data_IF_151996303765
#
_entry.id   IF_151996303765
#
_cell.length_a   1.000
_cell.length_b   1.000
_cell.length_c   1.000
_cell.angle_alpha   90.00
_cell.angle_beta   90.00
_cell.angle_gamma   90.00
#
_symmetry.space_group_name_H-M   'P 1'
#
loop_
_entity.id
_entity.type
_entity.pdbx_description
1 polymer ?
#
# COMPACT_ATOMS: atom_id res chain seq x y z
N UNK A 1 5.44 -7.99 25.05
CA UNK A 1 5.33 -9.16 24.46
C UNK A 1 5.36 -9.17 22.79
N UNK A 2 5.92 -10.30 22.43
CA UNK A 2 6.51 -9.98 20.96
C UNK A 2 4.90 -10.61 20.25
N UNK A 3 4.41 -9.69 19.13
CA UNK A 3 2.64 -9.71 18.53
C UNK A 3 3.40 -10.91 17.33
N UNK A 4 4.58 -12.30 17.28
CA UNK A 4 4.69 -12.40 17.01
C UNK A 4 4.05 -13.89 16.20
N UNK A 5 3.31 -14.26 15.11
CA UNK A 5 2.56 -15.61 15.26
C UNK A 5 3.83 -16.35 14.52
N UNK A 6 3.36 -17.85 15.32
CA UNK A 6 4.35 -19.19 15.49
C UNK A 6 3.39 -20.17 14.27
N UNK A 7 3.59 -20.53 13.17
CA UNK A 7 2.51 -20.88 12.66
C UNK A 7 2.73 -22.50 12.88
N UNK A 8 1.94 -23.37 13.31
CA UNK A 8 2.08 -24.34 14.19
C UNK A 8 3.01 -25.45 12.64
N UNK A 9 4.06 -26.26 12.74
CA UNK A 9 4.59 -26.96 12.09
C UNK A 9 4.96 -26.40 11.16
N UNK A 10 5.83 -25.15 10.72
CA UNK A 10 5.97 -24.34 10.21
C UNK A 10 7.49 -24.44 9.74
N UNK A 11 7.62 -24.71 8.32
CA UNK A 11 9.26 -25.21 7.92
C UNK A 11 9.29 -24.33 7.11
N UNK A 12 10.24 -23.49 6.19
CA UNK A 12 10.55 -22.69 5.27
C UNK A 12 10.61 -23.92 3.77
N UNK A 13 9.57 -23.41 2.94
CA UNK A 13 9.84 -24.82 1.80
C UNK A 13 10.88 -24.31 0.74
N UNK A 14 11.46 -22.96 0.72
CA UNK A 14 12.40 -22.35 0.12
C UNK A 14 13.70 -22.40 0.77
N UNK A 15 14.74 -23.15 0.74
CA UNK A 15 15.93 -22.13 1.50
C UNK A 15 16.74 -21.24 1.08
N UNK A 16 17.53 -20.54 2.00
CA UNK A 16 17.48 -18.91 2.11
C UNK A 16 17.94 -18.77 0.20
N UNK A 17 18.93 -19.11 -0.84
CA UNK A 17 19.64 -18.51 -1.42
C UNK A 17 18.28 -18.91 -2.34
N UNK A 18 17.59 -20.13 -2.76
CA UNK A 18 16.24 -20.16 -3.65
C UNK A 18 15.12 -19.04 -3.15
N UNK A 19 15.36 -18.78 -1.50
CA UNK A 19 14.55 -17.32 -1.98
C UNK A 19 14.64 -15.98 -2.60
N UNK A 20 16.04 -15.60 -2.01
CA UNK A 20 16.81 -14.47 -2.79
C UNK A 20 16.69 -14.83 -4.73
N UNK A 21 16.29 -15.93 -4.73
CA UNK A 21 16.48 -16.29 -6.35
C UNK A 21 14.64 -16.02 -6.37
N UNK A 22 13.95 -16.20 -6.21
CA UNK A 22 12.57 -16.32 -6.12
C UNK A 22 12.20 -15.02 -5.83
N UNK A 23 12.71 -13.53 -4.75
CA UNK A 23 12.58 -12.48 -4.61
C UNK A 23 12.63 -12.06 -6.00
N UNK A 24 13.95 -12.22 -6.42
CA UNK A 24 14.58 -11.45 -7.83
C UNK A 24 13.44 -11.90 -8.96
N UNK A 25 13.06 -12.72 -9.16
CA UNK A 25 12.18 -13.60 -9.98
C UNK A 25 10.81 -12.73 -9.78
N UNK A 26 10.23 -12.87 -8.93
CA UNK A 26 9.24 -11.99 -8.46
C UNK A 26 8.66 -10.42 -8.88
N UNK A 27 10.01 -9.99 -8.80
CA UNK A 27 9.99 -8.70 -8.43
C UNK A 27 10.35 -8.19 -9.81
N UNK A 28 11.05 -9.18 -10.67
CA UNK A 28 11.30 -8.27 -12.31
C UNK A 28 10.08 -8.82 -13.07
N UNK A 29 8.88 -9.97 -12.61
CA UNK A 29 8.20 -10.51 -13.19
C UNK A 29 6.63 -9.64 -13.44
N UNK A 30 6.89 -9.04 -11.70
CA UNK A 30 5.69 -8.45 -11.57
C UNK A 30 5.57 -7.09 -11.55
N UNK A 31 6.62 -6.40 -11.79
CA UNK A 31 6.69 -5.22 -12.36
C UNK A 31 6.11 -4.83 -13.59
N UNK A 32 6.89 -5.70 -14.70
CA UNK A 32 6.65 -5.68 -15.80
C UNK A 32 5.02 -5.49 -16.04
N UNK A 33 4.22 -6.80 -15.44
CA UNK A 33 2.88 -6.84 -15.96
C UNK A 33 2.49 -5.54 -15.20
N UNK A 34 2.93 -5.04 -14.22
CA UNK A 34 2.27 -4.13 -13.56
C UNK A 34 2.25 -3.05 -14.64
N UNK A 35 3.17 -3.08 -14.62
CA UNK A 35 3.70 -1.77 -15.60
C UNK A 35 2.83 -1.81 -17.17
N UNK A 36 2.97 -3.30 -17.71
CA UNK A 36 2.37 -3.24 -18.95
C UNK A 36 0.32 -2.92 -18.48
N UNK A 37 -0.10 -3.98 -17.56
CA UNK A 37 -1.24 -3.65 -17.42
C UNK A 37 -1.99 -2.09 -17.50
N UNK A 38 -0.99 -1.29 -16.68
CA UNK A 38 -1.55 0.22 -16.24
C UNK A 38 -0.56 1.28 -17.38
N UNK A 39 0.07 1.12 -18.09
CA UNK A 39 0.72 1.73 -18.87
C UNK A 39 1.64 2.57 -18.40
N UNK A 40 2.35 1.70 -17.46
CA UNK A 40 4.03 2.74 -16.62
C UNK A 40 4.76 2.76 -16.91
N UNK A 41 5.32 4.04 -16.99
CA UNK A 41 6.72 3.95 -17.34
C UNK A 41 7.56 4.33 -16.23
N UNK A 42 8.95 3.55 -15.71
CA UNK A 42 9.56 3.46 -14.84
C UNK A 42 10.25 4.60 -14.57
N UNK A 43 10.34 5.57 -13.46
CA UNK A 43 10.70 6.75 -12.75
C UNK A 43 11.93 6.24 -11.75
N UNK A 44 12.91 7.34 -12.00
CA UNK A 44 13.60 7.36 -10.49
C UNK A 44 13.14 7.90 -9.25
N UNK A 45 12.96 7.69 -8.01
CA UNK A 45 12.15 8.25 -7.10
C UNK A 45 13.20 8.89 -6.02
N UNK A 46 13.12 10.06 -5.34
CA UNK A 46 13.46 10.45 -4.10
C UNK A 46 13.57 9.46 -3.06
N UNK A 47 14.59 9.12 -2.08
CA UNK A 47 14.47 8.46 -0.93
C UNK A 47 14.19 9.40 0.26
N UNK A 48 14.44 10.78 0.09
CA UNK A 48 14.11 12.02 0.99
C UNK A 48 13.90 13.39 0.53
N UNK A 49 12.93 13.84 0.76
CA UNK A 49 12.61 15.30 0.62
C UNK A 49 12.59 16.63 1.78
N UNK A 50 12.63 17.53 1.04
CA UNK A 50 13.05 18.73 2.01
C UNK A 50 11.52 18.70 2.79
N UNK A 51 11.85 19.43 3.86
CA UNK A 51 10.87 19.29 4.96
C UNK A 51 9.86 20.30 4.82
N UNK A 52 8.46 20.59 5.20
CA UNK A 52 7.46 21.54 4.68
C UNK A 52 7.01 21.98 3.66
N UNK A 53 7.46 21.30 2.80
CA UNK A 53 6.59 21.10 1.24
C UNK A 53 5.38 20.98 1.25
N UNK A 54 5.36 19.47 1.92
CA UNK A 54 3.82 19.10 1.92
C UNK A 54 3.95 17.51 1.10
N UNK A 55 5.27 17.43 0.68
CA UNK A 55 5.15 16.76 -0.38
C UNK A 55 5.52 14.91 0.88
N UNK A 56 5.99 14.98 1.96
CA UNK A 56 5.94 14.04 2.38
C UNK A 56 4.52 13.58 3.62
N UNK A 57 4.06 12.24 3.13
CA UNK A 57 3.35 11.99 4.07
C UNK A 57 3.68 11.94 5.08
N UNK A 58 2.32 12.02 5.59
CA UNK A 58 2.14 11.81 7.92
C UNK A 58 1.72 10.94 8.08
N UNK A 59 1.27 9.94 7.08
CA UNK A 59 0.80 8.39 7.18
C UNK A 59 -0.93 9.17 8.23
N UNK A 60 -1.15 8.47 9.85
CA UNK A 60 -1.51 8.98 10.68
C UNK A 60 -1.64 10.04 11.01
N UNK A 61 -0.55 11.22 10.73
CA UNK A 61 -0.37 12.57 11.60
C UNK A 61 0.17 11.95 12.85
N UNK A 62 0.55 11.31 13.20
CA UNK A 62 1.34 11.12 14.84
C UNK A 62 2.52 10.37 14.16
N UNK A 63 3.06 9.68 13.00
CA UNK A 63 4.70 8.77 12.95
C UNK A 63 5.24 9.87 12.86
N UNK A 64 6.80 9.86 12.93
CA UNK A 64 7.50 10.21 13.49
C UNK A 64 8.43 10.13 11.78
N UNK A 65 8.65 11.35 11.10
CA UNK A 65 9.84 10.92 9.77
C UNK A 65 11.25 10.72 10.54
N UNK A 66 12.34 10.11 9.97
CA UNK A 66 13.96 10.16 10.05
C UNK A 66 13.78 11.08 9.54
N UNK A 67 14.71 12.56 9.97
CA UNK A 67 15.24 13.53 9.47
C UNK A 67 16.38 13.56 9.67
N UNK A 68 17.27 14.66 8.70
CA UNK A 68 18.31 15.02 8.87
C UNK A 68 18.78 16.20 8.40
N UNK A 69 19.57 17.10 8.92
CA UNK A 69 19.89 18.36 8.11
C UNK A 69 21.17 18.49 6.64
N UNK A 70 21.06 19.56 6.25
CA UNK A 70 22.18 19.06 4.76
C UNK A 70 22.33 20.39 5.00
N UNK A 71 23.78 20.29 5.39
CA UNK A 71 24.97 21.45 5.32
C UNK A 71 24.98 22.17 4.29
N UNK A 72 24.84 21.81 2.78
CA UNK A 72 25.00 23.11 1.87
C UNK A 72 24.16 23.72 1.44
N UNK A 73 22.71 23.40 1.80
CA UNK A 73 22.06 24.15 2.14
C UNK A 73 21.01 24.79 3.35
N UNK A 74 22.22 25.05 4.32
CA UNK A 74 22.27 26.27 5.16
C UNK A 74 21.88 25.45 6.59
N UNK A 75 21.59 23.86 6.57
CA UNK A 75 21.31 23.23 7.79
C UNK A 75 19.97 22.87 7.63
N UNK A 76 19.00 22.73 6.23
CA UNK A 76 17.93 23.12 5.87
C UNK A 76 17.63 21.35 6.26
N UNK A 77 16.23 20.71 6.92
CA UNK A 77 15.80 19.69 7.00
C UNK A 77 15.33 18.64 5.82
N UNK A 78 15.57 17.63 5.56
CA UNK A 78 15.21 16.40 4.89
C UNK A 78 14.43 15.77 5.61
N UNK A 79 13.28 15.07 4.77
CA UNK A 79 13.00 13.75 5.51
C UNK A 79 13.17 12.29 4.72
N UNK A 80 13.41 11.27 5.14
CA UNK A 80 13.01 10.07 4.51
C UNK A 80 11.53 9.50 4.40
N UNK A 81 11.23 9.33 3.04
CA UNK A 81 10.09 9.67 2.50
C UNK A 81 8.90 8.24 3.51
N UNK A 82 7.99 8.62 3.52
CA UNK A 82 6.95 7.50 4.44
C UNK A 82 5.86 7.16 3.48
N UNK A 83 5.58 8.13 2.22
CA UNK A 83 5.30 7.38 0.67
C UNK A 83 5.58 8.51 -0.13
N UNK A 84 5.45 7.99 -2.01
CA UNK A 84 5.59 8.76 -2.73
C UNK A 84 4.59 9.42 -3.45
N UNK A 85 3.21 9.55 -2.66
CA UNK A 85 1.74 9.55 -3.46
C UNK A 85 1.75 11.24 -3.88
N UNK A 86 2.18 12.22 -3.18
CA UNK A 86 2.27 13.52 -3.44
C UNK A 86 3.15 14.09 -4.57
N UNK A 87 4.34 13.07 -4.14
CA UNK A 87 5.88 13.33 -4.96
C UNK A 87 5.48 13.30 -6.96
N UNK A 88 4.57 11.99 -7.08
CA UNK A 88 4.48 10.91 -8.09
C UNK A 88 3.54 11.76 -8.52
N UNK A 89 2.87 12.09 -7.86
CA UNK A 89 1.70 13.52 -8.57
C UNK A 89 2.41 14.37 -9.30
N UNK A 90 3.28 15.45 -8.65
CA UNK A 90 3.95 16.28 -8.94
C UNK A 90 4.82 16.01 -10.20
N UNK A 91 5.55 14.71 -10.56
CA UNK A 91 6.40 13.98 -11.84
C UNK A 91 5.69 13.83 -12.89
N UNK A 92 4.17 13.85 -12.18
CA UNK A 92 3.54 13.30 -13.41
C UNK A 92 3.00 14.90 -14.41
N UNK A 93 2.99 15.87 -14.00
CA UNK A 93 2.66 17.52 -14.10
C UNK A 93 4.19 17.44 -14.88
N UNK A 94 5.26 17.67 -13.93
CA UNK A 94 6.27 17.98 -14.41
C UNK A 94 7.37 16.82 -16.03
N UNK A 95 6.86 16.04 -15.92
CA UNK A 95 6.61 15.21 -17.32
C UNK A 95 5.40 15.10 -18.00
N UNK A 96 4.17 15.76 -18.22
CA UNK A 96 3.74 16.11 -19.28
C UNK A 96 2.93 14.77 -19.43
N UNK A 97 2.21 13.58 -18.57
CA UNK A 97 2.38 12.38 -18.64
C UNK A 97 0.80 12.89 -19.22
N UNK A 98 0.20 12.35 -19.99
CA UNK A 98 -0.91 12.51 -20.36
C UNK A 98 -1.81 11.47 -20.05
N UNK A 99 -3.57 11.49 -20.07
CA UNK A 99 -4.13 10.36 -19.53
C UNK A 99 -4.26 9.24 -19.69
N UNK A 100 -4.44 8.21 -19.64
CA UNK A 100 -4.52 6.78 -19.95
C UNK A 100 -3.37 5.77 -19.73
N UNK A 101 -1.78 6.73 -19.46
CA UNK A 101 -0.92 6.66 -19.31
C UNK A 101 0.05 6.89 -17.30
N UNK A 102 0.88 6.67 -17.23
CA UNK A 102 1.57 6.63 -15.44
C UNK A 102 2.96 6.65 -15.28
N UNK A 103 2.84 6.72 -14.15
CA UNK A 103 4.73 5.73 -14.10
C UNK A 103 4.55 5.04 -12.59
N UNK A 104 5.61 4.57 -12.89
CA UNK A 104 6.11 3.92 -11.16
C UNK A 104 7.39 3.77 -10.74
N UNK A 105 7.80 3.27 -9.63
CA UNK A 105 9.11 3.49 -8.54
C UNK A 105 9.18 2.60 -8.35
N UNK A 106 10.35 2.21 -7.80
CA UNK A 106 10.25 1.84 -6.36
C UNK A 106 10.80 2.84 -5.39
N UNK A 107 9.79 2.62 -4.34
CA UNK A 107 9.99 3.39 -3.32
C UNK A 107 10.52 2.63 -2.16
N UNK A 108 11.66 3.26 -0.90
CA UNK A 108 12.22 3.06 0.31
C UNK A 108 11.66 3.84 0.85
N UNK A 109 11.17 3.29 2.64
CA UNK A 109 10.77 4.34 3.23
C UNK A 109 11.55 3.79 4.51
N UNK A 110 11.61 4.31 5.72
CA UNK A 110 11.81 3.91 7.13
C UNK A 110 10.59 4.63 8.05
N UNK A 111 9.62 3.41 8.78
CA UNK A 111 8.87 3.97 9.69
C UNK A 111 9.82 3.45 10.98
N UNK A 112 10.32 4.40 11.62
CA UNK A 112 11.09 4.35 12.68
C UNK A 112 9.94 4.01 13.87
N UNK A 113 8.90 4.19 14.01
CA UNK A 113 7.83 4.19 15.08
C UNK A 113 6.60 2.74 14.68
N UNK A 114 7.03 1.89 13.73
CA UNK A 114 6.34 0.89 13.42
C UNK A 114 6.40 -0.39 14.68
N UNK A 115 5.38 -1.14 14.89
CA UNK A 115 5.63 -2.10 15.86
C UNK A 115 5.93 -2.99 14.94
N UNK A 116 7.01 -3.89 15.86
CA UNK A 116 7.47 -5.23 14.74
C UNK A 116 6.59 -6.30 14.89
N UNK A 117 6.38 -6.90 13.62
CA UNK A 117 5.49 -8.53 13.74
C UNK A 117 5.95 -9.10 12.64
N UNK A 118 5.09 -10.68 12.21
CA UNK A 118 5.22 -11.05 11.06
C UNK A 118 5.25 -10.32 9.57
N UNK A 119 4.66 -8.87 9.64
CA UNK A 119 3.86 -8.22 8.38
C UNK A 119 4.72 -7.21 8.35
N UNK A 120 5.38 -6.41 9.83
CA UNK A 120 5.68 -5.57 9.65
C UNK A 120 7.15 -5.24 9.88
N UNK A 121 7.79 -4.53 9.46
CA UNK A 121 9.57 -3.80 9.44
C UNK A 121 9.50 -2.24 9.51
N UNK A 122 10.93 -2.22 10.02
CA UNK A 122 11.02 -0.61 9.88
C UNK A 122 11.29 -0.14 8.54
N UNK A 123 11.92 -1.20 7.50
CA UNK A 123 11.70 -0.74 6.51
C UNK A 123 10.81 -1.44 5.66
N UNK A 124 10.51 -0.47 4.38
CA UNK A 124 9.45 -0.72 3.52
C UNK A 124 9.87 -0.48 2.31
N UNK A 125 9.65 -1.24 1.22
CA UNK A 125 9.52 -1.36 0.08
C UNK A 125 8.26 -1.44 -0.74
N UNK A 126 8.10 -0.73 -1.40
CA UNK A 126 6.64 -0.44 -2.89
C UNK A 126 7.39 -0.43 -3.88
N UNK A 127 6.17 -1.22 -4.49
CA UNK A 127 5.49 -0.45 -6.08
C UNK A 127 5.25 0.75 -6.03
N UNK A 128 5.53 1.99 -6.00
CA UNK A 128 4.55 3.10 -6.31
C UNK A 128 4.45 3.45 -7.48
N UNK A 129 3.09 3.72 -7.82
CA UNK A 129 2.28 4.20 -9.06
C UNK A 129 1.24 5.08 -9.06
N UNK A 130 1.14 5.66 -10.31
CA UNK A 130 0.51 6.68 -10.13
C UNK A 130 -0.17 7.22 -11.94
N UNK A 131 -1.06 7.13 -12.13
CA UNK A 131 -1.69 7.41 -13.30
C UNK A 131 -2.48 8.43 -13.96
N UNK A 132 -2.39 9.54 -14.50
CA UNK A 132 -3.21 10.29 -14.93
C UNK A 132 -4.61 9.75 -15.89
N UNK A 133 -5.76 10.66 -15.05
CA UNK A 133 -7.12 10.01 -15.52
C UNK A 133 -8.06 11.36 -16.20
N UNK A 134 -8.65 10.92 -16.83
CA UNK A 134 -10.01 12.26 -16.74
C UNK A 134 -10.90 12.12 -15.95
N UNK A 135 -11.86 13.27 -15.98
CA UNK A 135 -13.01 13.55 -14.65
C UNK A 135 -13.61 12.57 -14.72
N UNK A 136 -14.18 11.88 -16.03
CA UNK A 136 -14.97 10.93 -16.27
C UNK A 136 -14.74 9.70 -15.70
N UNK A 137 -13.56 9.35 -15.27
CA UNK A 137 -12.69 8.57 -14.83
C UNK A 137 -12.89 8.05 -12.84
N UNK A 138 -13.51 9.67 -12.39
CA UNK A 138 -13.65 9.76 -11.48
C UNK A 138 -14.62 8.54 -10.56
N UNK A 139 -14.66 7.40 -10.98
CA UNK A 139 -16.26 6.59 -11.03
C UNK A 139 -15.52 5.25 -9.61
N UNK A 140 -15.80 4.56 -9.12
CA UNK A 140 -15.85 3.55 -8.40
C UNK A 140 -15.40 2.54 -9.30
N UNK A 141 -16.72 2.03 -10.48
CA UNK A 141 -16.45 1.41 -11.30
C UNK A 141 -15.20 1.39 -12.22
N UNK A 142 -14.19 2.33 -12.42
CA UNK A 142 -13.12 2.43 -13.05
C UNK A 142 -12.26 2.24 -11.92
N UNK A 143 -12.18 2.63 -11.01
CA UNK A 143 -11.24 2.48 -9.39
C UNK A 143 -11.36 0.73 -9.55
N UNK A 144 -12.42 -0.32 -9.29
CA UNK A 144 -12.59 -1.23 -9.53
C UNK A 144 -11.77 -1.99 -10.95
N UNK A 145 -12.09 -1.22 -12.01
CA UNK A 145 -11.63 -1.92 -12.67
C UNK A 145 -9.99 -2.24 -12.92
N UNK A 146 -9.31 -1.08 -12.42
CA UNK A 146 -7.83 -0.41 -12.08
C UNK A 146 -7.54 -1.69 -11.14
N UNK A 147 -8.29 -2.20 -10.25
CA UNK A 147 -7.89 -3.25 -8.82
C UNK A 147 -8.03 -4.53 -9.75
N UNK A 148 -9.19 -4.92 -10.49
CA UNK A 148 -9.05 -6.00 -11.35
C UNK A 148 -7.79 -6.61 -12.12
N UNK A 149 -7.50 -5.10 -12.66
CA UNK A 149 -5.66 -5.52 -13.47
C UNK A 149 -4.92 -5.48 -13.11
N UNK A 150 -4.66 -4.95 -11.47
CA UNK A 150 -3.45 -5.46 -10.90
C UNK A 150 -3.66 -6.32 -10.07
N UNK A 151 -4.48 -7.20 -9.56
CA UNK A 151 -5.09 -8.48 -9.20
C UNK A 151 -5.04 -9.31 -10.62
N UNK A 152 -4.72 -9.55 -11.65
CA UNK A 152 -4.68 -10.19 -12.84
C UNK A 152 -3.06 -10.09 -12.59
N UNK A 153 -2.41 -9.42 -12.22
CA UNK A 153 -0.90 -9.17 -12.44
C UNK A 153 -0.64 -9.93 -11.26
N UNK A 154 -1.41 -10.30 -10.59
CA UNK A 154 -0.63 -11.27 -9.37
C UNK A 154 -1.06 -12.30 -9.04
N UNK A 155 -2.09 -13.03 -9.86
CA UNK A 155 -2.35 -14.09 -10.32
C UNK A 155 -1.83 -14.60 -10.69
N UNK A 156 -0.76 -13.70 -12.01
CA UNK A 156 0.28 -14.22 -13.14
C UNK A 156 1.32 -14.32 -12.18
N UNK A 157 1.74 -13.47 -11.38
CA UNK A 157 2.52 -13.68 -10.20
C UNK A 157 3.16 -15.30 -9.68
N UNK A 158 1.76 -15.39 -9.40
CA UNK A 158 1.63 -17.00 -8.21
C UNK A 158 1.42 -17.93 -9.24
N UNK A 159 1.33 -17.91 -10.38
CA UNK A 159 1.36 -19.16 -11.62
C UNK A 159 3.30 -19.24 -11.81
N UNK A 160 3.67 -17.83 -11.98
CA UNK A 160 4.95 -18.28 -11.96
C UNK A 160 5.94 -18.66 -10.94
N UNK A 161 5.62 -18.15 -10.20
CA UNK A 161 6.34 -18.57 -8.70
C UNK A 161 6.02 -20.33 -8.65
N UNK A 162 5.13 -20.77 -8.50
CA UNK A 162 4.28 -22.33 -8.68
C UNK A 162 5.36 -22.75 -9.89
N UNK A 163 5.41 -22.50 -11.28
CA UNK A 163 5.33 -23.39 -12.12
C UNK A 163 7.00 -23.26 -11.78
N UNK A 164 8.02 -22.27 -11.21
CA UNK A 164 9.43 -21.83 -11.29
C UNK A 164 9.93 -23.10 -10.02
N UNK A 165 8.77 -23.12 -8.66
CA UNK A 165 9.02 -23.67 -7.43
C UNK A 165 7.94 -24.65 -7.32
N UNK A 166 7.89 -25.93 -7.83
CA UNK A 166 7.14 -26.88 -7.79
C UNK A 166 6.41 -26.90 -6.20
N UNK A 167 7.06 -27.29 -5.38
CA UNK A 167 6.90 -27.29 -3.82
C UNK A 167 5.89 -26.19 -3.23
N UNK A 168 5.49 -24.87 -3.79
CA UNK A 168 4.28 -24.10 -3.38
C UNK A 168 3.32 -24.35 -4.47
N UNK A 169 2.35 -24.43 -3.53
CA UNK A 169 1.46 -24.66 -4.33
C UNK A 169 0.14 -23.06 -4.38
N UNK A 170 -0.36 -23.19 -5.23
CA UNK A 170 -1.38 -22.10 -5.37
C UNK A 170 -3.04 -21.87 -4.72
N UNK A 171 -2.94 -20.80 -3.85
CA UNK A 171 -4.21 -20.34 -3.10
C UNK A 171 -5.20 -19.02 -3.72
N UNK A 172 -4.68 -18.36 -4.16
CA UNK A 172 -5.57 -17.05 -4.51
C UNK A 172 -6.38 -17.59 -5.14
N UNK A 173 -7.47 -16.98 -5.32
CA UNK A 173 -8.96 -17.20 -5.97
C UNK A 173 -8.86 -16.77 -7.62
N UNK A 174 -9.66 -17.03 -8.25
CA UNK A 174 -9.34 -16.73 -9.83
C UNK A 174 -9.77 -15.27 -9.86
N UNK A 175 -10.65 -14.51 -8.67
CA UNK A 175 -11.59 -13.27 -8.91
C UNK A 175 -11.03 -12.66 -7.74
N UNK A 176 -10.93 -11.29 -7.51
CA UNK A 176 -10.93 -10.25 -6.10
C UNK A 176 -12.63 -10.29 -5.91
N UNK A 177 -12.98 -9.87 -4.77
CA UNK A 177 -14.05 -9.66 -4.26
C UNK A 177 -13.87 -8.38 -3.62
N UNK A 178 -15.05 -7.53 -4.34
CA UNK A 178 -15.44 -6.08 -3.95
C UNK A 178 -16.21 -6.19 -2.79
N UNK A 179 -16.26 -5.19 -1.56
CA UNK A 179 -17.12 -4.81 -1.05
C UNK A 179 -16.35 -3.37 -0.41
N UNK A 180 -17.94 -2.76 0.44
CA UNK A 180 -17.38 -1.49 1.10
C UNK A 180 -17.26 -1.38 2.51
N UNK A 181 -16.38 -0.42 3.49
CA UNK A 181 -16.01 -0.75 4.72
C UNK A 181 -17.81 -0.59 5.72
N UNK A 182 -18.66 0.51 4.69
CA UNK A 182 -19.88 0.57 5.80
C UNK A 182 -20.46 -1.18 5.66
N UNK A 183 -20.62 -1.80 4.51
CA UNK A 183 -21.55 -3.08 4.12
C UNK A 183 -20.88 -4.33 4.90
N UNK A 184 -19.06 -3.91 5.10
CA UNK A 184 -19.10 -5.11 6.10
C UNK A 184 -18.96 -4.93 7.48
N UNK A 185 -19.07 -3.15 7.92
CA UNK A 185 -19.44 -3.01 9.05
C UNK A 185 -21.00 -3.73 9.36
N UNK A 186 -21.61 -3.47 8.51
CA UNK A 186 -23.09 -4.09 8.68
C UNK A 186 -23.12 -5.25 9.05
N UNK A 187 -22.69 -6.02 8.10
CA UNK A 187 -22.00 -7.34 7.83
C UNK A 187 -21.90 -8.01 9.14
N UNK A 188 -20.94 -7.62 10.13
CA UNK A 188 -19.98 -7.76 11.31
C UNK A 188 -20.18 -6.60 12.38
N UNK A 189 -21.38 -5.98 13.16
CA UNK A 189 -21.09 -5.59 13.58
C UNK A 189 -20.53 -5.20 14.98
N UNK A 190 -20.07 -6.04 15.11
CA UNK A 190 -19.63 -6.54 16.71
C UNK A 190 -17.98 -6.92 16.58
N UNK A 191 -17.26 -6.73 15.19
CA UNK A 191 -15.86 -7.17 14.99
C UNK A 191 -15.23 -6.11 14.93
N UNK A 192 -14.33 -6.19 15.74
CA UNK A 192 -13.52 -4.98 14.67
C UNK A 192 -12.39 -4.81 13.46
N UNK A 193 -12.56 -3.72 12.77
CA UNK A 193 -11.89 -3.62 11.53
C UNK A 193 -11.11 -4.75 11.28
N UNK A 194 -10.16 -5.16 11.78
CA UNK A 194 -9.42 -6.06 11.62
C UNK A 194 -10.11 -7.59 11.47
N UNK A 195 -10.87 -8.37 12.80
CA UNK A 195 -11.44 -8.94 12.47
C UNK A 195 -12.23 -9.26 11.20
N UNK A 196 -12.78 -7.98 11.13
CA UNK A 196 -14.00 -8.28 9.77
C UNK A 196 -13.44 -8.57 8.61
N UNK A 197 -11.77 -7.62 8.55
CA UNK A 197 -10.91 -8.28 7.05
C UNK A 197 -10.76 -9.49 7.17
N UNK A 198 -9.93 -10.30 8.88
CA UNK A 198 -9.68 -11.77 8.28
C UNK A 198 -11.03 -12.72 7.86
N UNK A 199 -12.44 -11.99 8.43
CA UNK A 199 -13.35 -12.95 8.63
C UNK A 199 -13.69 -13.19 7.03
N UNK A 200 -14.02 -11.63 6.64
CA UNK A 200 -14.34 -11.52 5.05
C UNK A 200 -13.60 -12.08 3.86
N UNK A 201 -11.74 -12.33 4.29
CA UNK A 201 -10.72 -12.80 3.78
C UNK A 201 -10.67 -14.30 3.22
N UNK A 202 -10.91 -14.86 4.83
CA UNK A 202 -11.26 -16.22 5.08
C UNK A 202 -12.27 -16.57 3.89
N UNK A 203 -13.29 -15.78 4.09
CA UNK A 203 -14.63 -16.32 2.91
C UNK A 203 -14.20 -16.53 1.51
N UNK A 204 -13.76 -15.05 0.92
CA UNK A 204 -13.16 -14.79 -0.42
C UNK A 204 -12.04 -14.93 -1.05
N UNK A 205 -10.60 -15.51 0.19
CA UNK A 205 -9.85 -15.42 -0.55
C UNK A 205 -8.52 -14.50 -0.59
N UNK A 206 -9.69 -13.12 -1.34
CA UNK A 206 -8.97 -12.35 -1.96
C UNK A 206 -9.98 -10.83 -2.03
N UNK A 207 -9.97 -9.90 -1.47
CA UNK A 207 -10.99 -8.85 -1.14
C UNK A 207 -10.63 -7.60 -1.45
N UNK A 208 -11.36 -6.63 -2.38
CA UNK A 208 -10.73 -5.39 -1.84
C UNK A 208 -12.32 -4.57 -1.40
N UNK A 209 -11.15 -3.53 -0.02
CA UNK A 209 -12.27 -3.21 0.73
C UNK A 209 -12.41 -1.52 0.56
N UNK A 210 -13.69 -0.56 -0.07
CA UNK A 210 -13.65 0.30 -0.59
C UNK A 210 -14.23 1.41 0.38
N UNK A 211 -14.01 2.91 0.25
CA UNK A 211 -13.97 3.72 1.14
C UNK A 211 -13.34 3.85 2.80
N UNK A 212 -12.41 3.46 2.39
CA UNK A 212 -11.50 3.56 3.91
C UNK A 212 -10.76 5.03 3.92
N UNK A 213 -11.45 5.85 5.50
CA UNK A 213 -10.56 6.88 5.80
C UNK A 213 -11.89 7.90 6.04
N UNK A 214 -13.28 7.54 5.25
CA UNK A 214 -14.54 8.12 5.35
C UNK A 214 -14.99 7.50 7.09
N UNK A 215 -15.91 8.45 8.14
CA UNK A 215 -16.60 7.68 8.70
C UNK A 215 -17.78 6.59 8.77
N UNK A 216 -18.07 5.83 9.53
CA UNK A 216 -18.94 4.75 8.97
C UNK A 216 -20.12 5.23 9.79
N UNK A 217 -21.58 4.38 9.86
CA UNK A 217 -22.48 4.49 10.50
C UNK A 217 -22.53 4.63 11.93
N UNK A 218 -21.65 3.93 12.60
CA UNK A 218 -21.41 3.78 14.15
C UNK A 218 -20.23 5.16 14.37
N UNK A 219 -19.70 5.58 13.44
CA UNK A 219 -18.71 7.09 13.98
C UNK A 219 -17.45 6.76 14.30
N UNK A 220 -16.75 5.74 13.78
CA UNK A 220 -15.53 5.27 13.27
C UNK A 220 -15.33 4.75 12.26
N UNK A 221 -13.42 5.19 11.86
CA UNK A 221 -13.63 4.78 10.41
C UNK A 221 -12.97 3.48 10.55
N UNK A 222 -13.04 2.51 9.81
CA UNK A 222 -12.62 1.37 9.17
C UNK A 222 -11.04 1.65 9.26
N UNK A 223 -10.32 2.04 8.29
CA UNK A 223 -8.84 2.57 8.79
C UNK A 223 -8.32 3.66 8.81
N UNK A 224 -7.45 4.49 9.01
CA UNK A 224 -6.66 5.50 9.12
C UNK A 224 -6.83 6.00 7.18
N UNK A 225 -6.89 7.01 7.03
CA UNK A 225 -6.20 7.89 5.73
C UNK A 225 -5.92 9.57 5.63
N UNK A 226 -4.59 9.79 5.80
CA UNK A 226 -4.24 10.56 4.85
C UNK A 226 -5.96 11.89 4.18
N UNK A 227 -5.79 13.09 4.79
CA UNK A 227 -6.84 14.10 3.85
C UNK A 227 -6.26 14.57 2.78
N UNK A 228 -4.98 14.44 1.72
CA UNK A 228 -4.37 15.32 1.24
C UNK A 228 -3.88 14.40 -0.33
N UNK A 229 -4.24 13.04 -0.41
CA UNK A 229 -4.19 12.28 -1.77
C UNK A 229 -4.80 11.38 -1.79
N UNK A 230 -5.74 10.33 -1.48
CA UNK A 230 -6.90 9.53 -1.64
C UNK A 230 -8.45 10.31 -1.18
N UNK A 231 -9.29 10.01 -2.71
CA UNK A 231 -10.25 10.52 -2.09
C UNK A 231 -11.29 9.69 -1.47
N UNK A 232 -11.64 10.17 -0.11
CA UNK A 232 -11.96 9.11 0.77
C UNK A 232 -14.04 9.71 1.04
N UNK A 233 -13.94 11.28 0.48
CA UNK A 233 -14.87 11.65 0.95
C UNK A 233 -16.27 12.14 -0.42
N UNK A 234 -15.58 11.82 -2.07
CA UNK A 234 -16.49 11.87 -2.81
C UNK A 234 -17.64 10.71 -3.11
N UNK A 235 -19.13 11.18 -3.05
CA UNK A 235 -20.71 10.25 -2.92
C UNK A 235 -20.01 9.60 -4.19
N UNK A 236 -20.37 8.20 -4.39
CA UNK A 236 -20.32 7.66 -5.72
C UNK A 236 -21.42 7.90 -6.43
N UNK A 237 -21.17 6.66 -7.29
CA UNK A 237 -22.93 6.96 -8.10
C UNK A 237 -23.95 5.74 -7.63
N UNK A 238 -23.37 4.61 -6.56
CA UNK A 238 -24.22 3.77 -6.18
C UNK A 238 -24.56 4.67 -4.50
N UNK A 239 -24.10 5.73 -4.25
CA UNK A 239 -24.58 6.60 -3.18
C UNK A 239 -23.02 6.27 -1.70
N UNK A 240 -22.43 5.60 -1.89
CA UNK A 240 -21.44 4.85 -1.05
C UNK A 240 -20.37 5.90 -0.73
N UNK A 241 -19.95 6.74 0.17
CA UNK A 241 -18.46 7.46 0.14
C UNK A 241 -17.04 7.11 -0.08
N UNK A 242 -16.11 7.27 -1.11
CA UNK A 242 -15.16 7.29 -1.23
C UNK A 242 -14.50 6.52 -2.12
N UNK A 243 -13.81 6.62 -2.98
CA UNK A 243 -13.16 6.20 -4.26
C UNK A 243 -11.67 5.72 -4.11
N UNK A 244 -11.16 4.98 -3.21
CA UNK A 244 -9.83 4.56 -2.39
C UNK A 244 -10.38 2.78 -1.95
N UNK A 245 -9.63 2.41 -1.85
CA UNK A 245 -9.19 1.00 -0.94
C UNK A 245 -8.53 0.02 -0.65
N UNK A 246 -8.05 -0.57 -0.33
CA UNK A 246 -6.92 -1.41 -0.12
C UNK A 246 -7.56 -2.98 -0.78
N UNK A 247 -6.63 -3.79 -1.07
CA UNK A 247 -6.35 -4.89 -1.71
C UNK A 247 -5.59 -5.83 -0.44
N UNK A 248 -6.45 -6.84 0.07
CA UNK A 248 -6.62 -7.64 1.17
C UNK A 248 -6.25 -9.25 0.88
N UNK A 249 -5.53 -9.91 1.09
CA UNK A 249 -5.50 -11.16 1.25
C UNK A 249 -5.77 -12.12 2.28
N UNK A 250 -6.15 -13.52 1.81
CA UNK A 250 -6.20 -14.14 3.18
C UNK A 250 -4.77 -15.06 2.99
N UNK A 251 -4.07 -15.25 4.23
CA UNK A 251 -3.09 -15.76 4.31
C UNK A 251 -2.52 -16.78 4.74
N UNK A 252 -3.21 -18.60 4.66
CA UNK A 252 -2.89 -19.72 5.37
C UNK A 252 -2.20 -19.92 6.43
N UNK A 253 -0.63 -19.35 5.74
CA UNK A 253 0.00 -19.33 6.62
C UNK A 253 0.25 -18.86 7.70
N UNK A 254 -0.50 -17.39 8.37
CA UNK A 254 -0.48 -17.10 9.35
C UNK A 254 -2.19 -17.03 9.88
N UNK A 255 -3.01 -17.92 9.43
CA UNK A 255 -4.20 -17.91 9.50
C UNK A 255 -5.03 -16.05 9.63
N UNK A 256 -4.82 -15.10 8.56
CA UNK A 256 -4.95 -13.93 8.77
C UNK A 256 -5.10 -13.58 7.06
N UNK A 257 -5.98 -12.14 7.44
CA UNK A 257 -5.39 -11.37 6.08
C UNK A 257 -4.75 -10.78 6.36
N UNK A 258 -3.65 -10.01 4.94
CA UNK A 258 -2.42 -9.64 4.72
C UNK A 258 -3.09 -8.50 3.71
N UNK A 259 -2.80 -7.18 4.32
CA UNK A 259 -2.91 -6.09 3.40
C UNK A 259 -1.85 -5.60 2.10
N UNK A 260 -1.69 -6.37 0.97
CA UNK A 260 -1.06 -6.04 -0.02
C UNK A 260 -0.82 -4.34 -0.89
N UNK A 261 -1.50 -3.90 -0.86
CA UNK A 261 -1.73 -2.50 -1.65
C UNK A 261 -3.11 -1.60 -1.06
N UNK A 262 -2.61 -0.72 -1.31
CA UNK A 262 -3.43 0.73 -0.98
C UNK A 262 -3.38 1.92 -2.16
N UNK A 263 -4.97 1.80 -2.45
CA UNK A 263 -5.25 3.11 -3.50
C UNK A 263 -6.03 3.70 -3.86
N UNK A 264 -6.26 4.48 -4.30
CA UNK A 264 -7.33 5.24 -4.55
C UNK A 264 -7.15 6.34 -6.04
N UNK A 265 -8.53 6.77 -6.32
CA UNK A 265 -8.26 8.25 -6.99
C UNK A 265 -8.34 8.90 -6.10
N UNK A 266 -7.26 9.71 -6.78
CA UNK A 266 -6.96 10.79 -5.46
C UNK A 266 -7.50 12.22 -5.75
N UNK A 267 -7.34 13.01 -4.52
CA UNK A 267 -8.58 14.22 -4.15
C UNK A 267 -8.29 15.31 -5.67
N UNK A 268 -9.45 15.90 -5.80
CA UNK A 268 -9.42 16.62 -6.55
C UNK A 268 -9.50 18.32 -5.99
N UNK A 269 -9.83 19.46 -6.06
CA UNK A 269 -9.72 20.81 -5.60
C UNK A 269 -10.74 20.49 -4.39
N UNK A 270 -12.06 20.21 -4.52
CA UNK A 270 -13.52 20.12 -3.85
C UNK A 270 -12.81 19.12 -2.76
N UNK A 271 -12.42 17.68 -3.11
CA UNK A 271 -12.25 17.21 -1.99
C UNK A 271 -10.86 16.84 -1.33
N UNK A 272 -10.28 17.70 -1.75
CA UNK A 272 -8.83 18.65 -0.70
C UNK A 272 -9.68 19.23 0.60
N UNK A 273 -9.93 20.21 0.01
CA UNK A 273 -10.64 21.35 0.91
C UNK A 273 -11.87 20.49 1.63
N UNK A 274 -12.67 19.59 1.44
CA UNK A 274 -13.65 18.89 1.86
C UNK A 274 -12.99 18.24 3.14
N UNK A 275 -11.92 17.41 2.76
CA UNK A 275 -10.84 16.24 3.46
C UNK A 275 -10.43 16.82 5.01
N UNK A 276 -9.39 18.08 4.25
CA UNK A 276 -8.48 18.99 5.15
C UNK A 276 -9.35 19.76 6.51
N UNK A 277 -10.73 19.84 5.78
CA UNK A 277 -11.94 20.62 7.06
C UNK A 277 -12.09 19.36 7.90
N UNK A 278 -12.46 18.49 7.55
CA UNK A 278 -13.01 17.57 8.22
C UNK A 278 -11.80 16.65 9.54
N UNK A 279 -10.68 16.81 8.68
CA UNK A 279 -9.70 16.35 9.94
C UNK A 279 -8.93 17.92 10.32
N UNK A 280 -9.17 19.27 10.48
CA UNK A 280 -8.70 19.95 11.06
C UNK A 280 -7.57 20.66 10.55
N UNK A 281 -7.01 20.61 9.36
CA UNK A 281 -5.85 20.53 8.84
C UNK A 281 -5.68 21.63 7.67
N UNK A 282 -6.90 22.57 8.19
CA UNK A 282 -6.75 23.76 6.75
C UNK A 282 -5.68 24.73 6.64
N UNK A 283 -4.43 24.43 7.64
CA UNK A 283 -3.42 25.10 7.11
C UNK A 283 -2.28 24.44 6.46
N UNK A 284 -2.29 23.23 6.10
CA UNK A 284 -1.65 22.57 4.57
C UNK A 284 -2.46 23.01 3.70
N UNK A 285 -3.11 23.81 3.06
CA UNK A 285 -3.73 24.20 2.10
C UNK A 285 -2.43 25.43 1.84
N UNK A 286 -1.28 25.77 2.61
CA UNK A 286 -0.49 27.15 2.71
C UNK A 286 0.97 26.12 1.67
N UNK A 287 0.72 25.22 2.32
CA UNK A 287 2.20 24.01 1.98
C UNK A 287 2.38 24.21 0.30
N UNK A 288 3.54 23.72 0.15
CA UNK A 288 3.86 23.85 -1.94
C UNK A 288 2.50 22.98 -2.68
N UNK A 289 3.05 21.45 -2.29
CA UNK A 289 2.37 20.48 -3.00
C UNK A 289 0.58 21.24 -3.05
N UNK A 290 0.03 21.43 -1.80
CA UNK A 290 -1.47 22.03 -1.92
C UNK A 290 -1.44 22.86 -3.04
N UNK A 291 -0.76 23.95 -3.05
CA UNK A 291 -1.20 25.18 -3.80
C UNK A 291 -0.96 24.70 -5.29
N UNK A 292 0.17 23.56 -5.64
CA UNK A 292 0.30 23.47 -6.53
C UNK A 292 -1.06 22.57 -7.43
N UNK A 293 -1.72 22.04 -6.50
CA UNK A 293 -2.97 21.48 -6.78
C UNK A 293 -4.15 22.40 -6.80
N UNK A 294 -4.61 23.33 -5.99
CA UNK A 294 -5.02 24.21 -5.49
C UNK A 294 -5.19 25.35 -7.22
N UNK A 295 -4.04 25.37 -7.61
CA UNK A 295 -3.86 26.19 -8.82
C UNK A 295 -3.76 25.15 -9.97
N UNK A 296 -4.76 24.42 -10.35
CA UNK A 296 -4.67 23.66 -10.99
C UNK A 296 -3.43 22.87 -11.67
N UNK A 297 -2.08 23.16 -11.47
CA UNK A 297 -1.02 22.83 -11.95
C UNK A 297 -0.72 20.92 -11.94
N UNK A 298 -1.67 20.00 -11.35
CA UNK A 298 -1.54 19.04 -10.96
C UNK A 298 -2.78 18.41 -11.99
N UNK A 299 -2.28 17.34 -12.71
CA UNK A 299 -3.71 16.27 -13.46
C UNK A 299 -4.59 16.02 -11.97
N UNK A 300 -5.44 15.27 -12.88
CA UNK A 300 -6.26 13.99 -12.42
C UNK A 300 -5.93 12.96 -12.07
N UNK A 301 -5.71 12.05 -10.93
CA UNK A 301 -4.81 10.90 -10.88
C UNK A 301 -5.88 9.90 -9.91
N UNK A 302 -5.10 8.43 -10.30
CA UNK A 302 -5.38 7.30 -9.89
C UNK A 302 -3.84 6.96 -9.21
N UNK A 303 -3.76 6.16 -8.04
CA UNK A 303 -2.13 5.27 -7.89
C UNK A 303 -2.52 5.02 -6.90
N UNK A 304 -1.12 4.19 -6.17
CA UNK A 304 -1.29 3.77 -4.74
C UNK A 304 -0.20 3.21 -4.80
N UNK A 305 0.16 2.17 -3.67
CA UNK A 305 1.19 1.37 -3.11
C UNK A 305 1.21 -0.09 -3.45
N UNK A 306 2.14 -0.65 -3.92
CA UNK A 306 2.08 -2.29 -3.48
C UNK A 306 3.03 -2.65 -2.87
N UNK A 307 3.08 -3.58 -1.80
CA UNK A 307 4.24 -4.06 -1.18
C UNK A 307 5.21 -4.93 -1.44
N UNK A 308 6.18 -4.81 -1.83
CA UNK A 308 7.33 -5.65 -2.62
C UNK A 308 7.44 -6.64 -1.84
N UNK A 309 7.85 -6.16 -0.85
CA UNK A 309 8.32 -7.86 0.63
C UNK A 309 7.09 -8.58 0.61
N UNK A 310 6.11 -7.63 1.18
CA UNK A 310 4.68 -8.44 1.39
C UNK A 310 4.11 -9.48 -0.35
N UNK A 311 4.02 -8.93 -1.12
CA UNK A 311 4.03 -9.98 -2.29
C UNK A 311 4.99 -11.00 -2.14
N UNK A 312 6.58 -10.57 -2.42
CA UNK A 312 7.50 -11.64 -2.03
C UNK A 312 7.36 -13.05 -1.05
N UNK A 313 6.64 -12.00 0.00
CA UNK A 313 6.54 -13.12 1.20
C UNK A 313 4.74 -14.02 0.91
N UNK A 314 4.14 -13.42 0.06
CA UNK A 314 2.56 -14.55 -0.10
C UNK A 314 3.00 -15.40 -1.15
N UNK A 315 4.04 -15.12 -2.06
CA UNK A 315 4.45 -15.83 -3.27
C UNK A 315 5.49 -16.89 -2.84
N UNK A 316 6.30 -16.57 -1.99
CA UNK A 316 7.43 -17.82 -1.73
C UNK A 316 6.67 -18.71 0.08
N UNK A 317 5.87 -18.36 0.28
CA UNK A 317 5.13 -18.79 1.45
C UNK A 317 6.00 -18.74 2.20
N UNK A 318 6.34 -17.47 3.04
CA UNK A 318 6.88 -17.57 3.93
C UNK A 318 5.94 -17.04 5.49
N UNK A 319 6.66 -17.32 6.53
CA UNK A 319 6.05 -16.78 7.71
C UNK A 319 6.16 -15.20 8.05
N UNK A 320 6.97 -14.65 7.97
CA UNK A 320 7.68 -13.66 8.58
C UNK A 320 8.56 -12.48 7.39
N UNK A 321 8.04 -11.52 7.28
CA UNK A 321 8.70 -10.74 6.45
C UNK A 321 10.51 -10.63 6.25
N UNK A 322 10.66 -11.31 7.41
CA UNK A 322 12.19 -11.02 8.07
C UNK A 322 13.49 -12.47 6.94
N UNK A 323 12.24 -13.09 6.41
CA UNK A 323 12.77 -13.87 5.56
C UNK A 323 13.01 -13.58 4.29
N UNK A 324 12.70 -12.84 3.71
CA UNK A 324 12.11 -11.53 2.49
C UNK A 324 13.37 -10.19 2.88
N UNK A 325 13.41 -10.37 3.58
CA UNK A 325 13.57 -8.60 3.75
C UNK A 325 14.95 -8.26 4.70
N UNK A 326 15.86 -8.39 4.61
CA UNK A 326 16.86 -7.89 5.31
C UNK A 326 16.83 -6.52 5.97
N UNK A 327 16.49 -6.65 8.06
CA UNK A 327 16.19 -5.53 8.73
C UNK A 327 17.28 -5.79 10.30
N UNK A 328 16.18 -4.72 10.52
CA UNK A 328 16.78 -4.89 12.40
C UNK A 328 15.45 -5.40 12.86
N UNK A 329 15.90 -6.40 13.56
CA UNK A 329 14.76 -7.25 14.53
C UNK A 329 15.23 -7.35 15.95
N UNK A 330 14.75 -7.40 17.05
CA UNK A 330 14.79 -7.68 18.21
C UNK A 330 15.62 -8.69 18.76
N UNK A 331 16.71 -8.85 19.42
CA UNK A 331 17.08 -10.29 19.75
C UNK A 331 16.43 -11.61 20.09
N UNK A 332 14.95 -10.97 21.60
CA UNK A 332 13.88 -11.69 21.52
C UNK A 332 13.20 -12.31 20.08
N UNK A 333 13.02 -11.25 19.16
CA UNK A 333 12.03 -11.77 17.58
C UNK A 333 13.28 -12.82 17.08
N UNK A 334 14.54 -12.45 16.97
CA UNK A 334 15.60 -13.35 16.29
C UNK A 334 15.37 -15.11 16.74
N UNK A 335 15.46 -14.65 18.35
CA UNK A 335 15.65 -16.00 19.08
C UNK A 335 13.87 -16.67 18.65
N UNK A 336 12.92 -16.27 18.77
CA UNK A 336 11.49 -16.47 18.71
C UNK A 336 10.93 -17.16 17.23
N UNK A 337 11.65 -16.59 16.22
CA UNK A 337 11.96 -16.82 14.53
C UNK A 337 12.44 -18.04 14.62
N UNK A 338 13.79 -18.45 15.50
CA UNK A 338 15.09 -19.15 15.04
C UNK A 338 14.11 -21.00 15.96
N UNK A 339 13.43 -20.33 17.23
CA UNK A 339 12.74 -21.45 17.84
C UNK A 339 11.78 -22.33 17.00
N UNK A 340 11.32 -21.34 16.32
CA UNK A 340 9.54 -21.39 15.53
C UNK A 340 10.09 -22.16 13.87
N UNK A 341 11.09 -21.91 13.62
CA UNK A 341 12.13 -22.42 12.13
C UNK A 341 11.76 -21.68 11.41
N UNK A 342 11.55 -19.96 11.90
CA UNK A 342 11.43 -18.96 10.41
C UNK A 342 12.85 -18.55 10.52
N UNK A 343 13.70 -18.50 9.28
CA UNK A 343 14.59 -18.31 8.93
C UNK A 343 15.13 -16.98 8.59
N UNK A 344 15.26 -15.67 9.44
CA UNK A 344 15.75 -14.60 8.98
C UNK A 344 16.77 -14.49 8.02
N UNK A 345 16.95 -13.81 7.11
CA UNK A 345 17.91 -13.09 6.42
C UNK A 345 18.70 -12.19 6.76
#
# INVERSE_FOLDING_TARGET
>A
MSQLIKPEGYKAVLGKRQTEQGIKLIKEFFQQNLATELRLSRVTAPLFVLKGLGINDDLNGVERPVSFPIKDLGEAEAEVVHSLAKWKRLTLADYDIQPGYGIYTDMNAIRADEVLDNLHSLYVDQWDWEAVITEGDRTRSFLENVVRRIYAAILRTEFLACETYPQLEPFLPQTIHFIHAQDLLDMYPTLTAKECEDEICKKYGAVFIEGIGCRLSNGEKHDGRAADYDDWSTVAEDGKIGLNGDILIWYPILGRSIELSSMGVRVDKTALLHQLTIEKQEERQQLFFHQQLLSDKLPLCIGGGIGQSRLCMIMLHKAHIGEIQASIWSEEMRRECEEAGIPLI
#
